data_IF_511565114915
#
_entry.id   IF_511565114915
#
_cell.length_a   1.000
_cell.length_b   1.000
_cell.length_c   1.000
_cell.angle_alpha   90.00
_cell.angle_beta   90.00
_cell.angle_gamma   90.00
#
_symmetry.space_group_name_H-M   'P 1'
#
loop_
_entity.id
_entity.type
_entity.pdbx_description
1 polymer ?
#
# COMPACT_ATOMS: atom_id res chain seq x y z
N UNK A 1 4.74 4.85 3.50
CA UNK A 1 4.05 6.48 2.93
C UNK A 1 2.32 6.31 2.60
N UNK A 2 2.27 6.85 2.54
CA UNK A 2 0.95 6.84 2.21
C UNK A 2 0.64 7.15 0.70
N UNK A 3 0.17 5.81 0.26
CA UNK A 3 0.06 5.74 -1.30
C UNK A 3 -0.92 6.75 -1.84
N UNK A 4 -0.55 7.91 -2.91
CA UNK A 4 -1.23 8.94 -3.53
C UNK A 4 -1.74 8.69 -4.43
N UNK A 5 -2.66 9.28 -4.85
CA UNK A 5 -3.60 9.40 -6.25
C UNK A 5 -2.98 8.88 -7.53
N UNK A 6 -1.70 9.48 -7.56
CA UNK A 6 -0.89 8.55 -8.59
C UNK A 6 -0.90 7.61 -8.48
N UNK A 7 -0.73 6.51 -7.44
CA UNK A 7 -0.47 5.39 -7.16
C UNK A 7 -1.40 4.64 -7.87
N UNK A 8 -2.75 5.04 -6.99
CA UNK A 8 -4.22 4.87 -7.16
C UNK A 8 -4.50 4.63 -8.73
N UNK A 9 -4.22 5.41 -9.68
CA UNK A 9 -4.66 5.73 -11.08
C UNK A 9 -4.15 4.93 -11.76
N UNK A 10 -2.41 4.43 -11.44
CA UNK A 10 -1.46 3.57 -12.17
C UNK A 10 -1.49 2.10 -11.70
N UNK A 11 -2.22 2.01 -10.78
CA UNK A 11 -2.97 0.68 -10.47
C UNK A 11 -4.00 0.26 -11.26
N UNK A 12 -4.71 1.28 -11.44
CA UNK A 12 -5.94 1.01 -12.68
C UNK A 12 -5.81 0.93 -13.90
N UNK A 13 -4.96 1.58 -14.29
CA UNK A 13 -4.49 1.75 -15.70
C UNK A 13 -2.94 1.91 -15.87
N UNK A 14 -2.07 1.54 -15.86
CA UNK A 14 -0.86 1.19 -15.54
C UNK A 14 -0.11 2.15 -16.85
N UNK A 15 -0.55 2.76 -17.75
CA UNK A 15 -0.05 3.46 -19.06
C UNK A 15 -0.87 5.21 -19.15
N UNK A 16 -1.80 5.27 -17.64
CA UNK A 16 -2.69 6.47 -17.61
C UNK A 16 -1.31 7.59 -17.44
N UNK A 17 -1.54 8.53 -18.80
CA UNK A 17 -0.70 9.98 -18.01
C UNK A 17 -1.91 10.44 -17.71
N UNK A 18 -1.34 11.84 -16.85
CA UNK A 18 -2.32 12.74 -16.24
C UNK A 18 -1.62 13.99 -15.22
N UNK A 19 -1.94 15.03 -15.18
CA UNK A 19 -1.41 16.18 -14.57
C UNK A 19 -2.47 15.86 -12.95
N UNK A 20 -2.19 16.12 -12.10
CA UNK A 20 -3.05 16.20 -11.13
C UNK A 20 -1.90 17.31 -10.04
N UNK A 21 -2.89 18.07 -9.22
CA UNK A 21 -2.31 19.17 -8.10
C UNK A 21 -2.51 18.59 -7.02
N UNK A 22 -2.05 18.68 -5.83
CA UNK A 22 -2.20 18.38 -4.55
C UNK A 22 -3.32 16.91 -4.87
N UNK A 23 -3.30 16.06 -5.30
CA UNK A 23 -3.98 14.75 -5.37
C UNK A 23 -5.70 15.08 -5.28
N UNK A 24 -5.94 16.35 -6.16
CA UNK A 24 -7.31 16.48 -6.01
C UNK A 24 -8.15 15.73 -6.89
N UNK A 25 -8.82 14.86 -6.69
CA UNK A 25 -9.74 13.96 -7.55
C UNK A 25 -10.21 14.64 -8.72
N UNK A 26 -10.93 16.58 -8.44
CA UNK A 26 -11.58 17.00 -8.77
C UNK A 26 -11.21 18.11 -9.95
N UNK A 27 -9.32 17.71 -9.77
CA UNK A 27 -8.29 18.55 -10.74
C UNK A 27 -7.70 17.50 -11.67
N UNK A 28 -7.75 16.36 -12.00
CA UNK A 28 -6.79 15.42 -12.71
C UNK A 28 -7.19 16.32 -14.42
N UNK A 29 -6.13 16.42 -14.79
CA UNK A 29 -5.87 16.12 -16.49
C UNK A 29 -5.32 15.13 -17.24
N UNK A 30 -6.24 14.50 -17.74
CA UNK A 30 -5.38 13.66 -18.65
C UNK A 30 -5.40 13.90 -19.99
N UNK A 31 -3.97 13.06 -20.23
CA UNK A 31 -3.14 13.45 -21.44
C UNK A 31 -2.63 12.37 -22.13
N UNK A 32 -2.00 12.29 -22.96
CA UNK A 32 -1.96 11.67 -24.04
C UNK A 32 -2.70 10.56 -24.53
N UNK A 33 -4.23 10.89 -24.77
CA UNK A 33 -5.38 9.90 -25.21
C UNK A 33 -6.15 9.02 -24.02
N UNK A 34 -5.33 8.77 -22.68
CA UNK A 34 -5.40 8.44 -21.28
C UNK A 34 -7.31 8.58 -21.27
N UNK A 35 -7.96 7.57 -21.32
CA UNK A 35 -9.22 7.84 -21.14
C UNK A 35 -9.53 8.05 -19.56
N UNK A 36 -10.23 8.79 -18.95
CA UNK A 36 -10.49 9.54 -17.97
C UNK A 36 -11.29 8.27 -16.84
N UNK A 37 -10.60 7.65 -16.13
CA UNK A 37 -11.10 6.84 -15.15
C UNK A 37 -11.94 7.67 -14.44
N UNK A 38 -13.39 6.95 -13.81
CA UNK A 38 -14.18 7.52 -12.87
C UNK A 38 -13.64 8.08 -11.01
N UNK A 39 -13.87 9.01 -10.90
CA UNK A 39 -13.29 9.16 -9.43
C UNK A 39 -13.56 8.00 -8.34
N UNK A 40 -14.85 7.27 -8.13
CA UNK A 40 -15.34 6.60 -7.45
C UNK A 40 -14.34 5.43 -7.47
N UNK A 41 -13.65 4.76 -8.90
CA UNK A 41 -12.87 3.76 -9.17
C UNK A 41 -11.21 4.04 -8.69
N UNK A 42 -11.26 5.26 -9.02
CA UNK A 42 -9.97 5.94 -7.81
C UNK A 42 -9.77 6.02 -6.54
N UNK A 43 -11.29 6.35 -5.93
CA UNK A 43 -11.48 6.34 -4.49
C UNK A 43 -10.98 4.65 -3.52
N UNK A 44 -12.14 3.95 -4.50
CA UNK A 44 -11.86 2.81 -4.23
C UNK A 44 -10.94 2.21 -4.20
N UNK A 45 -9.90 1.88 -5.00
CA UNK A 45 -8.38 2.20 -4.97
C UNK A 45 -7.49 2.40 -4.24
N UNK A 46 -8.04 3.77 -3.87
CA UNK A 46 -7.16 4.58 -2.74
C UNK A 46 -7.19 4.04 -1.59
N UNK A 47 -8.62 3.52 -1.08
CA UNK A 47 -8.83 2.68 0.07
C UNK A 47 -8.66 1.51 0.16
N UNK A 48 -8.50 0.77 -0.69
CA UNK A 48 -8.00 -0.65 -1.36
C UNK A 48 -6.35 -0.76 -0.68
N UNK A 49 -5.85 0.41 -1.58
CA UNK A 49 -4.32 0.21 -1.27
C UNK A 49 -3.85 0.19 0.23
N UNK A 50 -4.54 1.61 0.59
CA UNK A 50 -4.44 1.72 2.41
C UNK A 50 -4.62 0.61 3.04
N UNK A 51 -5.39 -0.14 3.18
CA UNK A 51 -5.88 -1.01 3.74
C UNK A 51 -5.21 -2.31 3.36
N UNK A 52 -4.43 -2.70 2.27
CA UNK A 52 -3.56 -3.20 2.34
C UNK A 52 -2.07 -3.09 2.73
N UNK A 53 -2.06 -1.70 2.72
CA UNK A 53 -0.07 -1.46 3.65
C UNK A 53 -0.54 -1.71 4.90
N UNK A 54 -1.59 -1.08 5.40
CA UNK A 54 -2.26 -1.27 7.03
C UNK A 54 -2.05 -2.93 7.11
N UNK A 55 -2.66 -3.58 6.30
CA UNK A 55 -2.42 -5.11 7.18
C UNK A 55 -1.46 -5.37 7.04
N UNK A 56 -0.41 -5.19 6.11
CA UNK A 56 1.30 -5.56 5.81
C UNK A 56 1.78 -5.30 7.08
N UNK A 57 1.51 -4.17 7.49
CA UNK A 57 2.47 -3.46 8.84
C UNK A 57 1.81 -4.46 9.76
N UNK A 58 0.52 -4.29 9.80
CA UNK A 58 0.30 -5.63 11.24
C UNK A 58 0.68 -6.51 11.14
N UNK A 59 0.71 -7.22 10.22
CA UNK A 59 1.22 -8.36 9.90
C UNK A 59 2.74 -8.52 10.58
N UNK A 60 3.39 -7.53 9.97
CA UNK A 60 4.56 -7.19 10.50
C UNK A 60 5.24 -7.34 11.95
N UNK A 61 4.18 -6.48 12.72
CA UNK A 61 4.15 -6.67 13.80
C UNK A 61 3.53 -7.50 14.46
N UNK A 62 2.74 -8.32 14.05
CA UNK A 62 2.27 -9.91 14.65
C UNK A 62 3.32 -10.68 14.62
N UNK A 63 3.66 -10.49 13.49
CA UNK A 63 5.04 -11.33 13.37
C UNK A 63 6.34 -10.98 14.40
N UNK A 64 6.77 -9.99 14.27
CA UNK A 64 8.19 -9.63 15.44
C UNK A 64 7.36 -10.02 16.88
N UNK A 65 5.96 -9.32 17.36
CA UNK A 65 5.59 -10.19 18.44
C UNK A 65 5.36 -11.22 19.06
N UNK A 66 5.30 -12.10 18.35
CA UNK A 66 5.32 -13.55 18.03
C UNK A 66 7.21 -13.90 17.99
N UNK A 67 8.03 -13.13 17.43
CA UNK A 67 8.90 -14.00 17.32
C UNK A 67 9.62 -13.79 19.00
N UNK A 68 9.51 -12.36 19.16
CA UNK A 68 9.77 -12.05 21.17
C UNK A 68 9.19 -12.92 21.86
N UNK A 69 7.98 -13.35 21.94
CA UNK A 69 7.43 -14.13 22.61
C UNK A 69 8.17 -15.76 22.64
N UNK A 70 8.20 -16.22 21.72
CA UNK A 70 9.30 -17.67 21.27
C UNK A 70 10.43 -17.48 21.90
N UNK A 71 11.39 -16.64 21.49
CA UNK A 71 12.86 -15.99 21.97
C UNK A 71 12.84 -16.21 23.94
N UNK A 72 11.35 -15.18 24.15
CA UNK A 72 11.41 -15.61 25.88
C UNK A 72 11.46 -17.01 26.02
N UNK A 73 10.55 -17.49 25.40
CA UNK A 73 9.89 -18.67 25.94
C UNK A 73 11.25 -19.72 25.64
N UNK A 74 12.21 -19.58 24.97
CA UNK A 74 13.33 -20.51 24.21
C UNK A 74 13.26 -21.35 23.36
N UNK A 75 11.76 -21.36 22.65
CA UNK A 75 11.31 -21.69 21.00
C UNK A 75 12.07 -21.33 20.10
N UNK A 76 11.85 -22.28 18.98
CA UNK A 76 12.80 -22.20 17.70
C UNK A 76 12.14 -20.86 17.06
N UNK A 77 11.98 -20.17 16.47
CA UNK A 77 11.94 -18.89 15.49
C UNK A 77 11.85 -19.38 14.02
N UNK A 78 10.69 -19.05 13.57
CA UNK A 78 10.82 -19.37 11.94
C UNK A 78 11.44 -18.01 11.25
N UNK A 79 12.13 -18.32 9.89
CA UNK A 79 12.75 -17.78 9.43
C UNK A 79 12.58 -16.71 8.84
N UNK A 80 10.75 -16.02 8.60
CA UNK A 80 9.58 -15.08 8.69
C UNK A 80 10.51 -14.21 9.72
N UNK A 81 10.06 -14.87 11.29
CA UNK A 81 9.96 -14.35 12.70
C UNK A 81 11.01 -14.33 12.79
N UNK A 82 12.32 -14.50 12.22
CA UNK A 82 13.62 -14.11 12.58
C UNK A 82 14.20 -13.10 11.76
N UNK A 83 13.85 -13.50 10.73
CA UNK A 83 14.16 -11.63 10.04
C UNK A 83 13.59 -10.43 10.44
N UNK A 84 12.36 -10.30 11.17
CA UNK A 84 11.82 -9.13 11.71
C UNK A 84 12.49 -8.66 12.86
N UNK A 85 13.44 -9.43 13.49
CA UNK A 85 14.46 -9.06 14.47
C UNK A 85 16.04 -8.52 14.21
N UNK A 86 16.54 -9.33 13.32
CA UNK A 86 17.76 -9.14 12.36
C UNK A 86 17.17 -7.83 11.85
N UNK A 87 17.95 -6.47 11.93
CA UNK A 87 17.57 -5.15 11.55
C UNK A 87 19.49 -4.47 11.93
#
# INVERSE_FOLDING_TARGET
MKKNLGDAIKAINATAEFICEEDNLDNIQWINGTTPIAKTDIEAKIAELDTADETAKQSKIDLRASAKAKLIAGEALTEEEANTIVL
#
